data_IF_321417904154
#
_entry.id   IF_321417904154
#
_cell.length_a   1.000
_cell.length_b   1.000
_cell.length_c   1.000
_cell.angle_alpha   90.00
_cell.angle_beta   90.00
_cell.angle_gamma   90.00
#
_symmetry.space_group_name_H-M   'P 1'
#
loop_
_entity.id
_entity.type
_entity.pdbx_description
1 polymer ?
#
# COMPACT_ATOMS: atom_id res chain seq x y z
N UNK A 1 -39.40 -4.56 9.37
CA UNK A 1 -39.82 -3.45 9.74
C UNK A 1 -38.67 -2.43 10.12
N UNK A 2 -38.59 -1.50 9.75
CA UNK A 2 -37.50 -0.74 10.19
C UNK A 2 -38.01 0.11 11.61
N UNK A 3 -36.82 -0.31 12.66
CA UNK A 3 -37.06 1.09 13.55
C UNK A 3 -37.39 2.00 13.60
N UNK A 4 -37.91 2.99 14.70
CA UNK A 4 -38.05 4.64 15.14
C UNK A 4 -36.81 5.16 14.74
N UNK A 5 -36.01 5.05 15.31
CA UNK A 5 -34.47 5.37 15.18
C UNK A 5 -34.02 5.62 13.54
N UNK A 6 -33.90 4.24 13.07
CA UNK A 6 -33.90 4.57 11.46
C UNK A 6 -34.49 5.33 10.44
N UNK A 7 -36.03 5.70 10.58
CA UNK A 7 -36.74 6.61 10.10
C UNK A 7 -36.07 8.09 10.25
N UNK A 8 -35.89 8.19 11.59
CA UNK A 8 -35.09 9.85 11.61
C UNK A 8 -33.54 9.39 11.27
N UNK A 9 -32.84 8.75 10.89
CA UNK A 9 -31.72 9.24 10.29
C UNK A 9 -31.57 9.25 8.88
N UNK A 10 -32.43 8.31 8.10
CA UNK A 10 -33.21 8.55 6.58
C UNK A 10 -33.40 10.06 6.42
N UNK A 11 -34.32 10.61 7.46
CA UNK A 11 -35.11 12.04 7.38
C UNK A 11 -33.76 12.76 7.21
N UNK A 12 -32.79 12.54 8.08
CA UNK A 12 -31.88 13.57 8.34
C UNK A 12 -30.81 13.81 6.83
N UNK A 13 -30.24 12.46 6.67
CA UNK A 13 -30.07 12.20 5.03
C UNK A 13 -30.71 12.97 4.16
N UNK A 14 -32.06 12.80 3.73
CA UNK A 14 -32.71 13.54 2.69
C UNK A 14 -32.33 14.61 3.01
N UNK A 15 -32.11 15.25 3.96
CA UNK A 15 -32.35 17.15 4.44
C UNK A 15 -31.00 17.22 4.02
N UNK A 16 -30.13 16.34 4.66
CA UNK A 16 -28.62 17.18 4.06
C UNK A 16 -28.19 16.79 2.32
N UNK A 17 -28.79 15.86 1.91
CA UNK A 17 -28.36 15.41 0.52
C UNK A 17 -29.21 16.40 -0.51
N UNK A 18 -30.49 17.22 0.31
CA UNK A 18 -31.26 18.57 -0.31
C UNK A 18 -30.25 19.69 -0.32
N UNK A 19 -29.70 19.85 0.63
CA UNK A 19 -28.91 20.61 0.98
C UNK A 19 -27.67 20.93 0.11
N UNK A 20 -27.14 19.88 0.01
CA UNK A 20 -26.06 19.80 -0.90
C UNK A 20 -26.66 19.70 -2.44
N UNK A 21 -27.30 19.31 -3.00
CA UNK A 21 -28.18 19.66 -3.80
C UNK A 21 -28.81 21.22 -4.28
N UNK A 22 -28.82 21.84 -3.45
CA UNK A 22 -28.98 22.96 -3.30
C UNK A 22 -28.03 24.71 -3.13
N UNK A 23 -26.54 23.32 -3.02
CA UNK A 23 -25.48 24.10 -2.94
C UNK A 23 -24.99 25.20 -1.63
N UNK A 24 -25.83 24.42 -0.38
CA UNK A 24 -25.28 24.62 0.36
C UNK A 24 -24.45 23.70 1.46
N UNK A 25 -23.21 23.84 0.54
CA UNK A 25 -22.00 22.72 1.11
C UNK A 25 -21.35 23.21 2.32
N UNK A 26 -21.10 24.07 2.60
CA UNK A 26 -20.32 24.67 4.28
C UNK A 26 -21.47 24.40 5.18
N UNK A 27 -23.22 24.74 5.38
CA UNK A 27 -23.90 24.45 6.35
C UNK A 27 -24.14 22.87 5.96
N UNK A 28 -24.38 21.98 4.98
CA UNK A 28 -24.46 20.80 5.23
C UNK A 28 -23.15 20.00 5.81
N UNK A 29 -21.64 20.69 5.62
CA UNK A 29 -20.59 19.79 6.43
C UNK A 29 -20.48 20.20 7.76
N UNK A 30 -20.72 21.49 7.90
CA UNK A 30 -20.78 21.47 9.39
C UNK A 30 -22.10 20.81 9.92
N UNK A 31 -23.13 20.36 9.37
CA UNK A 31 -24.23 19.42 10.03
C UNK A 31 -23.52 18.23 10.00
N UNK A 32 -23.10 17.86 8.76
CA UNK A 32 -22.50 16.52 9.18
C UNK A 32 -21.36 15.99 10.40
N UNK A 33 -20.42 17.42 10.71
CA UNK A 33 -19.63 17.14 12.30
C UNK A 33 -20.40 17.13 13.03
N UNK A 34 -21.68 18.40 13.26
CA UNK A 34 -22.36 18.41 14.29
C UNK A 34 -23.11 16.62 14.50
N UNK A 35 -23.84 16.19 13.59
CA UNK A 35 -24.08 14.56 13.66
C UNK A 35 -22.94 13.75 13.77
N UNK A 36 -21.56 13.46 13.37
CA UNK A 36 -20.81 13.08 13.98
C UNK A 36 -20.09 13.31 15.44
N UNK A 37 -20.27 14.14 15.97
CA UNK A 37 -20.42 14.03 17.39
C UNK A 37 -21.45 13.77 18.31
N UNK A 38 -22.69 14.24 17.99
CA UNK A 38 -23.78 13.52 18.52
C UNK A 38 -24.17 11.95 18.93
N UNK A 39 -24.02 11.30 17.39
CA UNK A 39 -23.85 9.81 17.04
C UNK A 39 -23.39 9.65 17.76
N UNK A 40 -21.33 9.88 17.67
CA UNK A 40 -20.37 8.92 18.07
C UNK A 40 -20.50 9.35 20.18
N UNK A 41 -21.03 9.51 20.34
CA UNK A 41 -21.51 10.13 22.00
C UNK A 41 -22.72 8.65 22.19
N UNK A 42 -23.72 8.48 21.30
CA UNK A 42 -24.81 8.24 21.71
C UNK A 42 -24.06 6.70 21.13
N UNK A 43 -22.86 6.12 20.62
CA UNK A 43 -22.57 4.99 20.04
C UNK A 43 -22.92 3.98 19.12
N UNK A 44 -23.99 5.35 17.93
CA UNK A 44 -24.77 4.62 17.22
C UNK A 44 -23.78 4.26 16.16
N UNK A 45 -22.66 3.62 15.89
CA UNK A 45 -21.91 3.28 15.28
C UNK A 45 -22.33 3.10 13.40
N UNK A 46 -23.16 2.26 13.17
CA UNK A 46 -23.65 1.34 12.01
C UNK A 46 -24.46 2.74 11.08
N UNK A 47 -24.98 3.69 12.07
CA UNK A 47 -25.86 4.92 11.38
C UNK A 47 -24.97 5.99 10.73
N UNK A 48 -23.52 6.10 11.63
CA UNK A 48 -22.57 7.48 11.52
C UNK A 48 -22.14 6.91 10.34
N UNK A 49 -21.59 5.55 10.48
CA UNK A 49 -20.96 5.22 9.15
C UNK A 49 -21.57 5.23 7.90
N UNK A 50 -22.55 4.99 7.71
CA UNK A 50 -23.40 4.54 7.04
C UNK A 50 -23.61 6.37 6.22
N UNK A 51 -24.08 7.40 7.50
CA UNK A 51 -24.04 8.88 7.14
C UNK A 51 -22.96 9.81 6.52
N UNK A 52 -21.44 9.25 6.78
CA UNK A 52 -20.41 9.87 7.07
C UNK A 52 -19.81 9.10 5.26
N UNK A 53 -19.93 7.77 5.25
CA UNK A 53 -19.78 7.15 3.66
C UNK A 53 -20.83 8.23 2.40
N UNK A 54 -22.42 8.36 2.89
CA UNK A 54 -23.04 8.71 1.75
C UNK A 54 -22.66 10.60 1.85
N UNK A 55 -22.33 10.72 2.87
CA UNK A 55 -22.05 12.38 2.75
C UNK A 55 -20.65 12.67 2.24
N UNK A 56 -19.38 11.89 2.61
CA UNK A 56 -18.41 12.15 1.95
C UNK A 56 -18.86 11.82 0.28
N UNK A 57 -19.02 11.07 -0.47
CA UNK A 57 -19.23 10.47 -1.36
C UNK A 57 -19.50 11.84 -1.96
N UNK A 58 -20.64 12.40 -1.84
CA UNK A 58 -21.84 13.25 -2.31
C UNK A 58 -20.39 14.34 -2.44
N UNK A 59 -20.45 14.65 -1.26
CA UNK A 59 -19.16 16.01 -1.17
C UNK A 59 -17.97 16.23 -2.70
N UNK A 60 -17.41 14.60 -2.52
CA UNK A 60 -16.55 14.37 -3.78
C UNK A 60 -17.00 14.67 -4.65
N UNK A 61 -18.24 14.20 -4.90
CA UNK A 61 -18.88 13.86 -6.37
C UNK A 61 -19.19 15.34 -6.68
N UNK A 62 -19.40 16.77 -6.17
CA UNK A 62 -19.81 17.66 -6.10
C UNK A 62 -18.24 18.40 -5.58
N UNK A 63 -17.13 18.13 -6.32
CA UNK A 63 -15.90 18.86 -5.87
C UNK A 63 -15.68 19.41 -4.70
N UNK A 64 -16.72 19.56 -3.67
CA UNK A 64 -16.06 19.93 -2.39
C UNK A 64 -15.06 18.67 -1.79
N UNK A 65 -13.80 18.83 -2.16
CA UNK A 65 -12.71 17.59 -1.92
C UNK A 65 -12.65 18.54 -0.35
N UNK A 66 -12.33 19.22 0.44
CA UNK A 66 -11.60 19.56 1.08
C UNK A 66 -13.07 18.49 2.27
N UNK A 67 -14.09 19.63 1.99
CA UNK A 67 -14.92 19.04 3.36
C UNK A 67 -15.23 17.50 2.71
N UNK A 68 -15.33 16.63 1.48
CA UNK A 68 -15.28 15.17 1.44
C UNK A 68 -14.42 14.69 1.72
N UNK A 69 -13.47 15.11 2.09
CA UNK A 69 -12.42 14.30 2.47
C UNK A 69 -12.55 14.49 4.12
N UNK A 70 -12.47 15.36 4.67
CA UNK A 70 -12.00 15.89 6.09
C UNK A 70 -13.74 14.22 7.01
N UNK A 71 -14.91 14.26 6.27
CA UNK A 71 -15.99 13.73 5.86
C UNK A 71 -15.34 12.35 5.88
N UNK A 72 -14.60 11.20 5.41
CA UNK A 72 -13.85 10.43 4.97
C UNK A 72 -13.35 10.11 6.02
N UNK A 73 -11.89 10.99 6.34
CA UNK A 73 -11.11 11.22 7.59
C UNK A 73 -11.84 10.37 9.01
N UNK A 74 -13.44 11.11 9.43
CA UNK A 74 -14.06 10.82 10.58
C UNK A 74 -14.85 9.79 10.08
N UNK A 75 -14.67 9.14 8.87
CA UNK A 75 -15.36 7.93 8.70
C UNK A 75 -14.40 6.54 9.30
N UNK A 76 -12.77 7.24 8.87
CA UNK A 76 -11.88 6.07 9.10
C UNK A 76 -11.80 6.34 10.79
N UNK A 77 -11.81 7.04 11.79
CA UNK A 77 -12.35 7.34 12.76
C UNK A 77 -13.35 6.52 13.46
N UNK A 78 -14.09 6.46 13.04
CA UNK A 78 -15.69 5.97 12.99
C UNK A 78 -15.44 4.69 13.27
N UNK A 79 -14.64 3.52 11.88
CA UNK A 79 -13.95 2.56 12.02
C UNK A 79 -13.45 2.08 13.22
N UNK A 80 -12.41 2.82 13.71
CA UNK A 80 -11.84 2.25 14.74
C UNK A 80 -12.24 2.30 15.69
N UNK A 81 -12.99 3.57 15.72
CA UNK A 81 -13.53 3.43 17.85
C UNK A 81 -14.52 2.73 17.42
N UNK A 82 -14.75 2.10 16.81
CA UNK A 82 -15.97 1.31 16.33
C UNK A 82 -15.84 -0.57 16.93
N UNK A 83 -14.61 -0.62 16.63
CA UNK A 83 -13.76 -1.83 16.59
C UNK A 83 -13.70 -2.78 15.43
N UNK A 84 -14.62 -1.96 14.40
CA UNK A 84 -15.11 -2.75 12.95
C UNK A 84 -14.16 -3.36 12.56
N UNK A 85 -13.92 -4.66 12.09
CA UNK A 85 -12.47 -5.35 11.22
C UNK A 85 -12.71 -4.92 9.87
N UNK A 86 -11.45 -4.80 9.19
CA UNK A 86 -11.61 -5.09 7.91
C UNK A 86 -12.03 -6.35 7.18
N UNK A 87 -13.20 -6.35 6.32
CA UNK A 87 -13.96 -6.85 5.55
C UNK A 87 -13.98 -6.19 4.23
N UNK A 88 -14.55 -7.03 2.55
CA UNK A 88 -14.36 -6.55 1.37
C UNK A 88 -15.55 -5.50 1.56
N UNK A 89 -16.22 -5.10 2.20
CA UNK A 89 -17.40 -3.79 2.40
C UNK A 89 -16.84 -2.58 2.07
N UNK A 90 -15.79 -2.75 3.62
CA UNK A 90 -15.54 -1.18 4.22
C UNK A 90 -13.88 -1.17 3.56
N UNK A 91 -13.31 -2.09 3.24
CA UNK A 91 -11.99 -1.90 2.07
C UNK A 91 -12.71 -1.54 0.95
N UNK A 92 -13.60 -2.30 0.05
CA UNK A 92 -13.87 -1.26 -1.26
C UNK A 92 -14.43 0.27 -0.76
N UNK A 93 -15.14 0.53 -0.17
CA UNK A 93 -15.74 1.44 0.40
C UNK A 93 -14.39 3.01 0.77
N UNK A 94 -13.63 2.15 1.51
CA UNK A 94 -12.28 3.34 1.43
C UNK A 94 -11.46 3.39 0.34
N UNK A 95 -11.19 2.52 -0.71
CA UNK A 95 -10.79 2.47 -1.69
C UNK A 95 -11.44 3.64 -2.55
N UNK A 96 -12.83 3.39 -2.17
CA UNK A 96 -13.72 4.38 -3.25
C UNK A 96 -13.39 5.69 -3.01
N UNK A 97 -13.25 6.33 -1.82
CA UNK A 97 -13.24 7.79 -1.16
C UNK A 97 -11.74 7.92 -1.90
N UNK A 98 -11.02 7.04 -1.66
CA UNK A 98 -9.42 7.45 -2.05
C UNK A 98 -9.33 7.42 -3.66
N UNK A 99 -10.14 7.00 -4.39
CA UNK A 99 -10.40 7.01 -5.62
C UNK A 99 -10.95 8.48 -5.97
N UNK A 100 -11.80 8.92 -5.24
CA UNK A 100 -12.89 10.36 -5.52
C UNK A 100 -11.82 11.84 -4.92
N UNK A 101 -11.55 11.32 -3.83
CA UNK A 101 -10.16 12.29 -3.27
C UNK A 101 -9.25 12.58 -4.13
N UNK A 102 -9.43 14.23 -4.90
CA UNK A 102 -7.88 14.87 -5.18
C UNK A 102 -6.33 14.51 -4.85
N UNK A 103 -5.64 14.30 -5.73
CA UNK A 103 -4.33 14.30 -5.36
C UNK A 103 -3.85 15.51 -4.83
N UNK A 104 -4.73 17.05 -5.41
CA UNK A 104 -4.31 18.56 -4.53
C UNK A 104 -4.61 18.71 -3.51
N UNK A 105 -5.56 17.94 -2.82
CA UNK A 105 -5.76 18.00 -1.29
C UNK A 105 -4.81 17.48 0.09
N UNK A 106 -4.27 18.07 0.71
CA UNK A 106 -3.38 18.10 1.66
C UNK A 106 -4.28 16.23 2.40
N UNK A 107 -5.27 16.73 2.82
CA UNK A 107 -5.93 15.52 3.78
C UNK A 107 -6.19 13.90 2.94
N UNK A 108 -5.92 13.63 1.56
CA UNK A 108 -5.41 12.48 0.87
C UNK A 108 -4.32 11.63 1.48
N UNK A 109 -3.46 12.20 1.80
CA UNK A 109 -2.48 11.59 2.54
C UNK A 109 -3.08 11.24 3.99
N UNK A 110 -3.29 12.07 4.31
CA UNK A 110 -4.10 11.73 5.88
C UNK A 110 -5.12 10.77 5.73
N UNK A 111 -6.03 10.30 5.04
CA UNK A 111 -6.93 9.30 4.36
C UNK A 111 -6.34 8.36 4.84
N UNK A 112 -5.22 8.46 3.25
CA UNK A 112 -5.01 6.87 2.70
C UNK A 112 -4.03 6.45 4.32
N UNK A 113 -3.19 7.33 5.01
CA UNK A 113 -2.54 7.14 6.46
C UNK A 113 -3.70 5.62 7.07
N UNK A 114 -4.18 7.39 7.22
CA UNK A 114 -5.57 6.25 8.71
C UNK A 114 -6.14 5.15 7.89
N UNK A 115 -6.42 4.83 6.93
CA UNK A 115 -7.14 3.64 6.37
C UNK A 115 -6.07 2.65 6.22
N UNK A 116 -5.13 2.61 5.89
CA UNK A 116 -3.81 1.62 6.07
C UNK A 116 -3.87 0.99 7.62
N UNK A 117 -3.45 2.42 8.63
CA UNK A 117 -3.45 2.15 9.95
C UNK A 117 -4.73 1.26 10.61
N UNK A 118 -5.75 1.86 9.91
CA UNK A 118 -7.39 0.98 10.73
C UNK A 118 -7.09 -0.81 9.93
N UNK A 119 -6.58 -0.93 8.71
CA UNK A 119 -6.44 -1.96 7.82
C UNK A 119 -5.16 -2.88 8.44
N UNK A 120 -4.75 -2.71 9.68
CA UNK A 120 -3.35 -3.35 10.14
C UNK A 120 -4.00 -4.54 10.46
N UNK A 121 -3.36 -5.67 10.35
CA UNK A 121 -3.48 -7.02 10.91
C UNK A 121 -2.40 -7.25 11.94
N UNK A 122 -1.94 -8.42 12.26
CA UNK A 122 -1.18 -8.73 13.42
C UNK A 122 0.25 -8.41 12.58
N UNK A 123 0.44 -8.55 11.20
CA UNK A 123 1.77 -8.89 10.91
C UNK A 123 1.87 -7.11 10.27
N UNK A 124 1.36 -6.28 10.99
CA UNK A 124 1.38 -4.71 10.51
C UNK A 124 1.67 -4.11 9.41
N UNK A 125 1.29 -5.06 8.35
CA UNK A 125 1.30 -4.62 6.88
C UNK A 125 0.24 -3.92 6.18
N UNK A 126 -1.05 -3.72 7.11
CA UNK A 126 -2.83 -3.43 6.38
C UNK A 126 -2.66 -4.64 5.19
N UNK A 127 -4.51 -4.71 4.88
CA UNK A 127 -5.12 -5.16 4.70
C UNK A 127 -4.34 -5.24 2.76
N UNK A 128 -4.37 -6.52 1.96
CA UNK A 128 -3.80 -6.78 1.19
C UNK A 128 -4.64 -6.33 -0.05
N UNK A 129 -6.22 -6.06 0.18
CA UNK A 129 -6.96 -6.39 -0.58
C UNK A 129 -7.14 -4.19 -0.91
N UNK A 130 -7.27 -3.77 0.24
CA UNK A 130 -7.11 -2.40 0.25
C UNK A 130 -5.58 -1.80 -0.51
N UNK A 131 -4.81 -2.43 0.06
CA UNK A 131 -3.31 -1.81 -0.96
C UNK A 131 -3.46 -2.23 -2.35
N UNK A 132 -4.16 -3.45 -3.11
CA UNK A 132 -4.37 -3.59 -4.35
C UNK A 132 -5.09 -2.20 -4.81
N UNK A 133 -6.14 -2.17 -4.15
CA UNK A 133 -7.28 -0.81 -4.51
C UNK A 133 -6.88 0.46 -4.67
N UNK A 134 -6.25 0.65 -3.66
CA UNK A 134 -5.22 2.30 -3.81
C UNK A 134 -4.42 1.91 -4.41
N UNK A 135 -3.16 0.86 -5.02
CA UNK A 135 -1.82 0.61 -6.05
C UNK A 135 -2.15 0.85 -7.12
N UNK A 136 -4.12 0.43 -7.78
CA UNK A 136 -5.02 0.36 -8.93
C UNK A 136 -5.27 2.13 -8.87
N UNK A 137 -5.66 2.95 -8.12
CA UNK A 137 -5.69 4.13 -8.29
C UNK A 137 -4.24 4.92 -8.23
N UNK A 138 -3.34 4.79 -7.69
CA UNK A 138 -1.88 5.49 -8.11
C UNK A 138 -1.62 5.01 -9.64
N UNK A 139 -2.30 3.84 -9.61
CA UNK A 139 -1.22 3.43 -11.23
C UNK A 139 -2.28 4.65 -12.58
N UNK A 140 -3.86 4.43 -12.29
CA UNK A 140 -4.66 5.20 -12.99
C UNK A 140 -3.96 6.63 -12.92
N UNK A 141 -3.46 7.07 -12.09
CA UNK A 141 -3.33 8.56 -11.92
C UNK A 141 -1.51 8.40 -12.51
N UNK A 142 -0.63 7.68 -12.59
CA UNK A 142 0.37 7.45 -13.75
C UNK A 142 2.13 7.77 -12.28
N UNK A 143 1.28 7.42 -11.02
CA UNK A 143 2.10 7.55 -9.94
C UNK A 143 2.95 6.59 -9.69
N UNK A 144 3.54 5.99 -10.57
CA UNK A 144 4.24 4.43 -10.41
C UNK A 144 5.14 4.07 -9.34
N UNK A 145 5.57 4.72 -8.72
CA UNK A 145 6.30 4.93 -7.12
C UNK A 145 5.59 4.84 -6.06
N UNK A 146 4.11 4.93 -6.24
CA UNK A 146 3.48 4.90 -4.78
C UNK A 146 2.79 3.78 -5.42
N UNK A 147 2.29 3.18 -6.04
CA UNK A 147 1.73 2.43 -6.72
C UNK A 147 2.76 0.64 -6.80
N UNK A 148 4.04 1.16 -7.02
CA UNK A 148 4.35 -0.08 -6.60
C UNK A 148 4.57 -0.28 -4.89
N UNK A 149 4.73 0.51 -4.20
CA UNK A 149 5.05 0.30 -2.61
C UNK A 149 3.66 -0.26 -2.29
N UNK A 150 2.23 -0.15 -2.99
CA UNK A 150 0.98 -0.84 -2.47
C UNK A 150 1.04 -2.15 -2.69
N UNK A 151 1.70 -2.18 -4.18
CA UNK A 151 1.48 -3.73 -4.93
C UNK A 151 2.08 -4.81 -4.32
N UNK A 152 3.35 -4.34 -3.68
CA UNK A 152 4.40 -5.44 -3.12
C UNK A 152 3.89 -5.73 -1.91
N UNK A 153 2.75 -5.21 -1.12
CA UNK A 153 1.94 -5.43 -0.01
C UNK A 153 0.35 -6.06 -0.24
N UNK A 154 -0.10 -6.23 -1.86
CA UNK A 154 -1.23 -6.54 -2.14
C UNK A 154 -0.70 -8.28 -2.58
N UNK A 155 -2.11 -8.92 -2.62
CA UNK A 155 -1.63 -9.99 -2.93
C UNK A 155 -2.50 -10.51 -4.37
N UNK A 156 -2.19 -9.57 -5.19
CA UNK A 156 -2.04 -9.54 -6.80
C UNK A 156 -1.22 -9.52 -7.71
N UNK A 157 -0.45 -10.49 -8.14
CA UNK A 157 0.89 -10.63 -9.21
C UNK A 157 0.46 -9.89 -10.29
N UNK A 158 -1.11 -10.68 -10.51
CA UNK A 158 -0.88 -9.86 -12.19
C UNK A 158 -1.76 -8.50 -12.17
N UNK A 159 -1.93 -8.26 -11.63
CA UNK A 159 -2.13 -6.60 -11.61
C UNK A 159 -1.15 -5.56 -11.65
N UNK A 160 0.02 -5.95 -10.57
CA UNK A 160 1.25 -5.66 -10.49
C UNK A 160 2.07 -6.24 -11.81
N UNK A 161 2.51 -6.80 -12.49
CA UNK A 161 3.36 -7.22 -13.60
C UNK A 161 2.43 -6.76 -15.04
N UNK A 162 1.24 -6.09 -15.10
CA UNK A 162 0.79 -5.60 -15.75
C UNK A 162 1.05 -3.72 -15.80
N UNK A 163 1.43 -3.40 -14.71
CA UNK A 163 1.34 -2.44 -14.25
C UNK A 163 2.88 -1.63 -14.70
N UNK A 164 3.85 -3.10 -14.42
CA UNK A 164 5.53 -3.20 -14.66
C UNK A 164 5.36 -2.96 -16.12
N UNK A 165 4.70 -3.69 -16.98
CA UNK A 165 4.78 -3.44 -18.24
C UNK A 165 4.85 -2.09 -18.81
N UNK A 166 3.52 -1.83 -18.17
CA UNK A 166 3.18 -0.18 -18.95
C UNK A 166 3.90 0.67 -18.49
N UNK A 167 4.93 0.61 -17.47
CA UNK A 167 5.65 1.52 -16.45
C UNK A 167 7.27 1.47 -17.92
N UNK A 168 7.17 -0.06 -18.19
CA UNK A 168 8.75 -0.45 -19.02
C UNK A 168 8.81 0.22 -20.42
N UNK A 169 7.06 -0.33 -20.45
CA UNK A 169 6.92 0.29 -22.23
C UNK A 169 6.69 1.61 -22.66
N UNK A 170 5.98 2.33 -21.25
CA UNK A 170 5.59 4.11 -21.73
C UNK A 170 7.12 4.64 -21.48
N UNK A 171 8.17 4.24 -20.40
CA UNK A 171 9.15 4.90 -20.00
C UNK A 171 10.61 4.33 -19.52
N UNK A 172 10.65 2.83 -20.14
CA UNK A 172 12.00 2.80 -19.53
C UNK A 172 12.27 1.95 -20.36
N UNK A 173 13.79 1.68 -20.88
CA UNK A 173 15.04 1.46 -22.09
C UNK A 173 14.89 0.09 -22.19
N UNK A 174 15.08 -0.05 -23.35
CA UNK A 174 14.58 -1.49 -23.75
C UNK A 174 16.04 -2.38 -23.16
N UNK A 175 16.77 -2.13 -22.55
CA UNK A 175 17.80 -2.77 -21.93
C UNK A 175 17.60 -3.33 -20.32
N UNK A 176 16.51 -2.47 -19.97
CA UNK A 176 16.20 -3.23 -18.62
C UNK A 176 14.37 -3.54 -18.76
N UNK A 177 13.98 -3.83 -19.36
CA UNK A 177 13.23 -5.25 -19.54
C UNK A 177 13.15 -6.11 -18.78
N UNK A 178 13.60 -6.82 -18.32
CA UNK A 178 14.38 -7.75 -17.10
C UNK A 178 14.50 -7.15 -15.78
N UNK A 179 14.74 -6.04 -15.83
CA UNK A 179 15.13 -5.69 -14.19
C UNK A 179 14.25 -5.51 -14.16
N UNK A 180 13.09 -4.65 -14.27
CA UNK A 180 11.45 -4.40 -13.88
C UNK A 180 11.08 -5.18 -13.03
N UNK A 181 11.08 -6.80 -13.92
CA UNK A 181 10.26 -7.45 -13.00
C UNK A 181 11.50 -8.18 -11.90
N UNK A 182 12.90 -8.05 -12.28
CA UNK A 182 13.69 -8.86 -11.43
C UNK A 182 13.45 -8.02 -9.91
N UNK A 183 13.49 -6.52 -9.97
CA UNK A 183 13.13 -6.20 -8.58
C UNK A 183 12.18 -5.99 -7.84
N UNK A 184 10.83 -6.36 -9.00
CA UNK A 184 9.68 -6.61 -8.12
C UNK A 184 9.58 -7.81 -7.79
N UNK A 185 10.15 -9.26 -8.57
CA UNK A 185 10.25 -10.47 -8.18
C UNK A 185 11.19 -10.52 -6.97
N UNK A 186 12.38 -10.20 -6.59
CA UNK A 186 13.22 -10.12 -5.34
C UNK A 186 12.54 -9.43 -4.62
N UNK A 187 11.78 -8.72 -3.97
CA UNK A 187 11.18 -7.46 -3.10
C UNK A 187 10.27 -8.55 -2.80
N UNK A 188 9.25 -9.25 -3.49
CA UNK A 188 8.12 -9.98 -2.93
C UNK A 188 8.42 -10.83 -2.44
N UNK A 189 9.68 -11.48 -2.69
CA UNK A 189 10.48 -12.97 -1.69
C UNK A 189 10.56 -12.35 -0.68
N UNK A 190 11.23 -11.01 -0.69
CA UNK A 190 12.09 -10.88 0.87
C UNK A 190 10.53 -10.20 1.86
N UNK A 191 9.66 -9.91 0.88
CA UNK A 191 8.22 -9.93 1.50
C UNK A 191 7.58 -11.23 2.20
N UNK A 192 8.27 -12.62 2.19
CA UNK A 192 7.92 -14.04 2.33
C UNK A 192 6.40 -14.31 1.17
N UNK A 193 6.39 -13.70 -0.26
CA UNK A 193 5.38 -13.84 -0.56
C UNK A 193 5.27 -14.41 -2.16
N UNK A 194 6.25 -15.70 -1.95
CA UNK A 194 6.42 -16.41 -3.25
C UNK A 194 5.39 -16.79 -4.04
N UNK A 195 4.27 -17.34 -3.68
CA UNK A 195 3.00 -16.73 -4.83
C UNK A 195 3.19 -15.63 -5.63
N UNK A 196 2.90 -14.87 -5.33
CA UNK A 196 2.66 -13.35 -5.56
C UNK A 196 4.09 -13.18 -7.19
N UNK A 197 5.19 -13.64 -6.15
CA UNK A 197 5.90 -13.37 -6.59
C UNK A 197 6.03 -14.22 -7.97
N UNK A 198 5.81 -15.50 -7.94
CA UNK A 198 5.70 -16.30 -9.06
C UNK A 198 4.45 -15.75 -10.01
N UNK A 199 3.39 -15.49 -9.82
CA UNK A 199 2.17 -14.64 -10.22
C UNK A 199 2.85 -13.61 -11.37
N UNK A 200 3.72 -13.11 -10.52
CA UNK A 200 3.76 -11.39 -11.18
C UNK A 200 4.80 -11.79 -12.54
N UNK A 201 5.87 -12.88 -12.03
CA UNK A 201 6.98 -13.20 -12.92
C UNK A 201 5.97 -13.83 -14.02
N UNK A 202 5.51 -14.76 -13.95
CA UNK A 202 4.28 -15.62 -15.31
C UNK A 202 3.84 -14.28 -15.58
N UNK A 203 3.06 -13.78 -15.45
CA UNK A 203 1.71 -12.70 -16.14
C UNK A 203 3.22 -11.92 -16.59
N UNK A 204 3.96 -11.24 -16.53
CA UNK A 204 5.36 -10.44 -16.98
C UNK A 204 5.57 -11.19 -18.01
N UNK A 205 6.14 -12.11 -17.94
CA UNK A 205 6.79 -12.96 -19.29
C UNK A 205 5.79 -13.36 -20.37
N UNK A 206 4.69 -13.57 -19.83
CA UNK A 206 3.22 -14.43 -20.81
C UNK A 206 3.15 -13.19 -21.63
N UNK A 207 2.90 -11.83 -21.22
CA UNK A 207 1.72 -10.83 -21.75
C UNK A 207 2.74 -9.51 -22.22
N UNK A 208 3.90 -9.55 -21.21
CA UNK A 208 4.82 -8.82 -21.89
C UNK A 208 5.33 -8.68 -23.70
N UNK A 209 4.98 -6.99 -24.51
CA UNK A 209 5.30 -7.20 -25.87
C UNK A 209 6.13 -8.00 -26.57
N UNK A 210 7.54 -7.47 -25.82
CA UNK A 210 8.61 -7.91 -26.11
C UNK A 210 9.53 -9.01 -25.99
N UNK A 211 9.01 -9.88 -24.73
CA UNK A 211 9.14 -11.91 -24.49
C UNK A 211 8.29 -12.04 -24.74
N UNK A 212 7.16 -12.14 -24.89
CA UNK A 212 5.76 -12.94 -24.88
C UNK A 212 6.05 -14.71 -25.12
N UNK A 213 6.52 -15.32 -23.49
CA UNK A 213 6.50 -16.48 -23.41
C UNK A 213 5.84 -17.25 -22.29
N UNK A 214 5.52 -18.01 -22.47
CA UNK A 214 4.24 -18.56 -21.64
C UNK A 214 4.62 -20.22 -21.05
N UNK A 215 6.03 -20.17 -21.52
CA UNK A 215 6.36 -22.07 -21.47
C UNK A 215 7.47 -21.71 -20.58
N UNK A 216 7.84 -20.88 -19.83
CA UNK A 216 9.22 -21.11 -19.01
C UNK A 216 10.41 -20.83 -20.00
N UNK A 217 11.83 -21.53 -19.48
CA UNK A 217 12.97 -20.92 -20.12
C UNK A 217 13.01 -21.76 -21.56
N UNK A 218 13.72 -21.66 -22.53
CA UNK A 218 15.05 -20.90 -22.30
C UNK A 218 14.35 -19.20 -22.80
N UNK A 219 14.92 -18.17 -21.94
CA UNK A 219 14.22 -16.62 -22.21
C UNK A 219 15.34 -16.23 -22.89
N UNK A 220 15.11 -15.11 -23.74
CA UNK A 220 16.95 -14.28 -24.68
C UNK A 220 17.57 -13.89 -23.56
N UNK A 221 16.81 -13.14 -22.63
CA UNK A 221 17.09 -12.63 -21.32
C UNK A 221 18.21 -13.24 -20.18
N UNK A 222 19.19 -13.81 -19.66
CA UNK A 222 19.82 -14.41 -18.49
C UNK A 222 19.12 -14.44 -17.67
N UNK A 223 19.17 -13.09 -16.96
CA UNK A 223 18.13 -12.83 -16.16
C UNK A 223 16.95 -13.17 -15.46
N UNK A 224 16.03 -13.40 -16.75
CA UNK A 224 14.63 -13.76 -16.59
C UNK A 224 14.48 -15.51 -16.30
N UNK A 225 15.53 -15.87 -17.08
CA UNK A 225 16.19 -17.23 -16.57
C UNK A 225 16.69 -18.03 -14.95
N UNK A 226 17.38 -16.61 -14.73
CA UNK A 226 17.79 -16.95 -13.50
C UNK A 226 16.63 -16.92 -12.43
N UNK A 227 15.64 -15.52 -12.56
CA UNK A 227 13.98 -15.36 -11.58
C UNK A 227 13.58 -16.66 -11.90
N UNK A 228 12.94 -17.55 -12.71
CA UNK A 228 12.49 -18.55 -12.89
C UNK A 228 13.49 -19.69 -12.31
N UNK A 229 14.20 -19.96 -12.21
CA UNK A 229 15.36 -20.71 -11.78
C UNK A 229 14.82 -20.52 -10.22
N UNK A 230 15.39 -19.47 -9.75
CA UNK A 230 15.39 -18.93 -8.00
C UNK A 230 14.06 -19.42 -7.75
N UNK A 231 12.95 -18.65 -8.05
CA UNK A 231 11.42 -19.08 -7.75
C UNK A 231 10.77 -20.51 -7.32
N UNK A 232 11.40 -21.40 -8.30
CA UNK A 232 11.84 -22.84 -8.17
C UNK A 232 12.58 -23.56 -7.37
N UNK A 233 13.97 -22.89 -7.05
CA UNK A 233 14.82 -22.91 -5.85
C UNK A 233 13.97 -22.71 -4.69
N UNK A 234 13.56 -21.98 -4.71
CA UNK A 234 12.30 -21.35 -3.13
C UNK A 234 11.33 -22.28 -2.85
N UNK A 235 10.97 -22.38 -3.64
CA UNK A 235 9.26 -23.22 -3.80
C UNK A 235 10.40 -24.47 -3.42
N UNK A 236 11.07 -25.38 -3.38
CA UNK A 236 11.57 -26.93 -3.29
C UNK A 236 12.70 -26.38 -2.21
N UNK A 237 12.88 -24.85 -1.54
CA UNK A 237 14.00 -25.04 -0.51
C UNK A 237 15.28 -25.74 -0.91
N UNK A 238 15.96 -25.72 -2.62
CA UNK A 238 16.95 -26.24 -2.77
C UNK A 238 17.89 -25.54 -2.02
N UNK A 239 19.06 -25.17 -1.32
CA UNK A 239 19.77 -24.60 -1.17
C UNK A 239 21.18 -24.86 -1.76
N UNK A 240 21.45 -25.61 -2.65
CA UNK A 240 22.96 -25.56 -3.52
C UNK A 240 22.54 -24.92 -4.89
N UNK A 241 20.80 -25.17 -5.38
CA UNK A 241 20.68 -24.96 -6.25
C UNK A 241 20.56 -23.16 -6.12
N UNK A 242 20.35 -22.62 -5.61
CA UNK A 242 20.61 -21.14 -4.90
C UNK A 242 21.84 -20.79 -5.36
N UNK A 243 23.11 -21.42 -4.36
CA UNK A 243 24.01 -20.86 -4.66
C UNK A 243 25.00 -21.23 -5.80
N UNK A 244 24.22 -21.83 -6.45
CA UNK A 244 24.71 -21.86 -8.01
C UNK A 244 24.53 -21.42 -8.65
N UNK A 245 22.98 -20.87 -8.78
CA UNK A 245 22.30 -19.78 -9.48
C UNK A 245 22.76 -18.26 -9.18
N UNK A 246 22.95 -18.13 -8.14
CA UNK A 246 24.01 -16.64 -7.38
C UNK A 246 25.36 -16.33 -8.22
N UNK A 247 26.14 -18.05 -8.27
CA UNK A 247 27.56 -17.76 -8.84
C UNK A 247 27.58 -17.67 -10.75
N UNK A 248 26.07 -18.05 -11.44
CA UNK A 248 26.35 -18.71 -12.93
C UNK A 248 26.08 -17.11 -13.47
N UNK A 249 24.92 -16.27 -12.72
CA UNK A 249 23.84 -15.13 -12.77
C UNK A 249 24.44 -14.25 -12.16
N UNK A 250 26.03 -14.03 -11.92
CA UNK A 250 26.27 -13.33 -11.34
C UNK A 250 26.44 -11.99 -12.10
N UNK A 251 26.76 -11.88 -13.28
CA UNK A 251 27.17 -10.46 -14.30
C UNK A 251 25.66 -9.96 -14.64
N UNK A 252 24.55 -10.58 -15.04
CA UNK A 252 23.48 -10.37 -14.79
C UNK A 252 22.43 -9.82 -13.28
N UNK A 253 23.14 -10.66 -12.07
CA UNK A 253 22.85 -9.83 -11.13
C UNK A 253 23.36 -8.70 -10.88
N UNK A 254 24.71 -8.26 -11.02
CA UNK A 254 25.41 -6.98 -10.96
C UNK A 254 24.75 -5.75 -11.54
N UNK A 255 24.03 -5.94 -12.58
CA UNK A 255 23.57 -4.75 -13.61
C UNK A 255 22.86 -4.18 -12.46
N UNK A 256 22.02 -4.34 -11.57
CA UNK A 256 21.66 -3.95 -10.25
C UNK A 256 22.05 -4.34 -9.19
N UNK A 257 23.05 -3.17 -8.66
CA UNK A 257 23.34 -3.08 -6.76
C UNK A 257 22.75 -3.96 -5.84
N UNK A 258 21.05 -3.72 -5.75
CA UNK A 258 20.38 -3.57 -5.06
C UNK A 258 19.86 -5.04 -4.99
N UNK A 259 20.36 -6.23 -5.84
CA UNK A 259 20.09 -7.30 -6.18
C UNK A 259 20.79 -8.48 -5.11
N UNK A 260 22.20 -7.98 -5.02
CA UNK A 260 22.97 -8.68 -4.57
C UNK A 260 22.08 -8.52 -2.55
N UNK A 261 21.65 -7.43 -2.56
CA UNK A 261 21.00 -7.32 -1.09
C UNK A 261 19.72 -7.97 -0.82
N UNK A 262 18.94 -8.45 -2.12
CA UNK A 262 17.97 -9.05 -1.73
C UNK A 262 17.79 -10.20 -1.76
N UNK A 263 18.81 -10.60 -2.37
CA UNK A 263 19.33 -12.09 -2.67
C UNK A 263 19.81 -12.86 -1.11
N UNK A 264 20.68 -11.95 -0.69
CA UNK A 264 21.30 -12.04 0.59
C UNK A 264 20.21 -12.62 1.82
N UNK A 265 19.03 -11.72 1.97
CA UNK A 265 17.82 -11.51 2.44
C UNK A 265 17.17 -12.56 2.11
N UNK A 266 16.78 -13.04 0.92
CA UNK A 266 16.13 -14.41 -0.02
C UNK A 266 16.92 -15.59 0.77
N UNK A 267 18.20 -15.61 0.45
CA UNK A 267 18.96 -16.68 1.58
C UNK A 267 18.73 -17.13 2.72
N UNK A 268 18.90 -15.80 3.50
CA UNK A 268 18.44 -15.93 5.23
C UNK A 268 16.58 -16.18 5.21
N UNK A 269 15.88 -15.88 4.30
CA UNK A 269 14.45 -15.68 4.66
C UNK A 269 14.00 -17.56 4.57
N UNK A 270 14.50 -18.03 3.04
CA UNK A 270 14.28 -19.51 2.53
C UNK A 270 14.82 -20.26 2.40
N UNK A 271 16.29 -19.94 3.28
CA UNK A 271 17.50 -21.00 2.92
C UNK A 271 18.05 -21.19 3.85
N UNK A 272 17.96 -20.45 5.17
CA UNK A 272 18.43 -20.23 6.96
C UNK A 272 20.28 -20.14 6.30
N UNK A 273 20.60 -19.32 5.27
CA UNK A 273 21.98 -19.14 5.05
C UNK A 273 22.21 -17.78 6.18
N UNK A 274 23.49 -17.77 6.85
CA UNK A 274 23.86 -16.73 7.73
C UNK A 274 24.45 -15.93 6.55
N UNK A 275 23.90 -14.24 6.90
CA UNK A 275 24.77 -13.55 6.18
C UNK A 275 26.21 -13.15 6.91
N UNK A 276 27.65 -13.22 6.39
CA UNK A 276 28.62 -12.42 6.85
C UNK A 276 28.71 -11.20 7.65
N UNK A 277 29.25 -11.38 9.06
CA UNK A 277 29.19 -10.15 10.11
C UNK A 277 29.61 -8.88 9.33
N UNK A 278 30.31 -8.81 8.18
CA UNK A 278 31.10 -7.00 7.73
C UNK A 278 29.86 -6.88 7.36
N UNK A 279 28.45 -7.47 7.20
CA UNK A 279 27.33 -6.81 5.87
C UNK A 279 26.64 -6.13 6.98
N UNK A 280 26.42 -6.32 8.31
CA UNK A 280 25.89 -5.85 9.53
C UNK A 280 26.15 -4.32 10.02
N UNK A 281 25.94 -3.99 9.27
CA UNK A 281 25.89 -2.21 9.92
C UNK A 281 24.74 -2.21 10.00
N UNK A 282 23.51 -1.42 10.97
CA UNK A 282 22.32 -1.40 10.92
C UNK A 282 22.14 -0.27 10.32
N UNK A 283 23.18 0.89 10.23
CA UNK A 283 23.48 2.18 9.09
C UNK A 283 23.41 2.31 7.84
N UNK A 284 23.71 0.57 7.39
CA UNK A 284 23.88 0.09 6.42
C UNK A 284 22.89 0.07 5.10
N UNK A 285 22.62 1.02 4.04
CA UNK A 285 22.13 0.77 2.74
C UNK A 285 21.10 -0.54 2.97
N UNK A 286 21.37 -1.83 3.10
CA UNK A 286 20.77 -3.10 3.81
C UNK A 286 19.46 -2.64 4.31
N UNK A 287 19.77 -1.80 6.00
CA UNK A 287 18.51 -2.04 6.31
C UNK A 287 17.14 -0.86 5.65
N UNK A 288 18.28 0.44 5.66
CA UNK A 288 17.33 1.41 4.86
C UNK A 288 16.26 0.91 3.88
N UNK A 289 16.85 -0.20 3.33
CA UNK A 289 16.19 -0.73 1.67
C UNK A 289 15.09 -1.87 2.21
N UNK A 290 15.37 -2.41 3.07
CA UNK A 290 14.50 -3.78 3.65
C UNK A 290 13.58 -2.54 4.59
N UNK A 291 13.35 -1.99 5.36
CA UNK A 291 12.80 -1.03 6.37
C UNK A 291 11.60 -0.20 5.30
N UNK A 292 12.24 0.32 3.98
CA UNK A 292 11.46 0.80 3.12
C UNK A 292 10.63 -0.08 2.57
N UNK A 293 10.61 -1.28 2.17
CA UNK A 293 9.97 -2.43 1.58
C UNK A 293 9.03 -2.90 2.38
N UNK A 294 9.54 -3.22 4.07
CA UNK A 294 8.42 -2.95 5.22
C UNK A 294 7.41 -2.52 5.17
N UNK A 295 7.98 -1.31 5.35
CA UNK A 295 7.19 -0.13 5.70
C UNK A 295 7.26 0.29 6.94
N UNK A 296 7.78 1.25 7.40
CA UNK A 296 7.85 2.53 8.26
C UNK A 296 7.25 3.24 8.44
N UNK A 297 5.76 3.71 8.82
CA UNK A 297 4.93 4.34 9.00
C UNK A 297 4.91 5.15 10.32
N UNK A 298 6.09 5.31 11.39
CA UNK A 298 6.22 6.00 12.13
C UNK A 298 7.44 6.76 11.65
N UNK A 299 6.47 7.88 11.20
CA UNK A 299 6.65 9.43 11.53
C UNK A 299 5.33 10.58 11.15
N UNK A 300 5.36 10.28 12.94
CA UNK A 300 4.01 11.62 13.19
C UNK A 300 3.85 11.62 14.77
N UNK A 301 4.69 10.71 15.52
CA UNK A 301 4.91 11.09 17.04
C UNK A 301 6.63 11.91 17.03
N UNK A 302 6.28 13.42 17.03
CA UNK A 302 7.63 13.86 17.96
C UNK A 302 6.75 14.59 18.37
N UNK A 303 5.79 14.53 19.95
CA UNK A 303 5.67 14.98 20.98
C UNK A 303 6.94 15.98 21.63
N UNK A 304 6.98 17.29 21.03
CA UNK A 304 8.02 18.30 21.87
C UNK A 304 8.06 18.69 23.00
N UNK A 305 8.74 17.43 23.84
CA UNK A 305 9.29 17.62 25.23
C UNK A 305 10.28 18.63 25.23
N UNK A 306 10.61 19.77 24.99
CA UNK A 306 11.24 20.89 25.30
C UNK A 306 11.64 20.54 26.21
N UNK A 307 13.07 19.94 26.96
CA UNK A 307 13.62 19.70 27.93
C UNK A 307 14.56 21.12 28.18
N UNK A 308 14.06 21.82 28.71
CA UNK A 308 14.90 23.29 29.22
C UNK A 308 15.74 22.73 30.68
N UNK A 309 16.95 22.73 30.14
CA UNK A 309 18.16 22.01 30.84
C UNK A 309 18.79 23.68 31.24
N UNK A 310 17.58 24.44 32.48
CA UNK A 310 18.73 25.55 32.80
C UNK A 310 19.81 24.89 33.88
N UNK A 311 20.71 25.00 33.18
CA UNK A 311 22.28 24.58 34.35
C UNK A 311 22.16 25.94 34.58
N UNK A 312 22.26 26.52 36.49
CA UNK A 312 22.63 27.29 36.96
C UNK A 312 23.96 27.84 37.11
N UNK A 313 24.95 28.54 37.06
CA UNK A 313 26.48 28.34 37.35
C UNK A 313 26.30 28.80 39.22
N UNK A 314 27.11 27.80 39.79
CA UNK A 314 27.28 27.65 41.15
C UNK A 314 28.58 29.19 41.56
N UNK A 315 28.10 29.71 42.31
CA UNK A 315 29.24 30.63 42.68
C UNK A 315 30.05 30.20 43.77
N UNK A 316 31.16 29.89 43.75
CA UNK A 316 32.44 30.03 44.40
C UNK A 316 33.68 30.05 43.57
#
# INVERSE_FOLDING_TARGET
MATRGERGVVRVLDKLEASINSGQYYEAHQMYRTLYFRYLTQKKYPELLTLLYKGSTLLLERDQQGSGADLAILFVEVLTKSETKPNEEWVSKLAKLFELISSSVPERETFLTNSIKWSMDNNKKGDPLLHKKIAEVFWKEKKYTAAHRHFLHSSDGSAYANMLIELHTTKGLKSEIDLFIAQAVLQILCLRNVRMATETFLRYTETHPKIKNSKGPPYIFPLLNFLWFLLRAVEQRHVRQFMVLKNWYAISIKRDPNYSIFLDNIGRIWFGIEIPSENRNPNSMFGGLIKSIIGDIDSSDDDGESKTSATAPDLD
#
